data_IF_239712542281
#
_entry.id   IF_239712542281
#
_cell.length_a   1.000
_cell.length_b   1.000
_cell.length_c   1.000
_cell.angle_alpha   90.00
_cell.angle_beta   90.00
_cell.angle_gamma   90.00
#
_symmetry.space_group_name_H-M   'P 1'
#
loop_
_entity.id
_entity.type
_entity.pdbx_description
1 polymer ?
#
# COMPACT_ATOMS: atom_id res chain seq x y z
N UNK A 1 52.76 -31.12 38.33
CA UNK A 1 52.13 -31.47 37.42
C UNK A 1 50.65 -31.67 36.84
N UNK A 2 49.71 -31.51 37.77
CA UNK A 2 48.20 -31.44 37.52
C UNK A 2 48.05 -29.68 36.88
N UNK A 3 48.33 -28.85 37.77
CA UNK A 3 48.69 -27.23 37.82
C UNK A 3 48.78 -27.47 35.74
N UNK A 4 49.77 -27.36 35.15
CA UNK A 4 49.96 -27.52 34.09
C UNK A 4 49.19 -28.00 33.13
N UNK A 5 48.22 -29.05 33.17
CA UNK A 5 47.83 -29.61 32.88
C UNK A 5 46.11 -29.08 32.70
N UNK A 6 45.84 -28.52 33.84
CA UNK A 6 44.75 -27.67 33.72
C UNK A 6 44.78 -26.41 32.63
N UNK A 7 46.11 -25.96 32.68
CA UNK A 7 46.42 -24.92 32.22
C UNK A 7 46.05 -24.79 30.53
N UNK A 8 47.07 -25.77 30.00
CA UNK A 8 46.33 -26.70 28.25
C UNK A 8 45.49 -26.81 28.34
N UNK A 9 44.29 -27.39 29.19
CA UNK A 9 42.73 -27.38 28.59
C UNK A 9 42.22 -26.22 28.69
N UNK A 10 42.15 -24.95 29.76
CA UNK A 10 41.75 -23.76 29.57
C UNK A 10 42.36 -22.71 28.01
N UNK A 11 43.91 -23.51 27.51
CA UNK A 11 43.73 -22.65 26.50
C UNK A 11 43.47 -23.45 25.05
N UNK A 12 43.22 -24.93 25.19
CA UNK A 12 42.93 -25.91 24.03
C UNK A 12 41.23 -25.28 24.46
N UNK A 13 40.76 -25.38 25.58
CA UNK A 13 39.50 -25.03 24.98
C UNK A 13 39.11 -23.69 24.89
N UNK A 14 39.88 -22.36 25.35
CA UNK A 14 40.05 -21.31 24.95
C UNK A 14 40.35 -20.49 23.55
N UNK A 15 40.99 -21.76 22.29
CA UNK A 15 40.96 -21.35 21.10
C UNK A 15 39.80 -22.28 20.35
N UNK A 16 38.81 -22.39 20.77
CA UNK A 16 37.93 -23.05 20.62
C UNK A 16 36.65 -22.07 20.58
N UNK A 17 37.01 -21.03 21.01
CA UNK A 17 36.23 -20.01 20.56
C UNK A 17 36.09 -19.72 18.55
N UNK A 18 35.09 -20.14 18.39
CA UNK A 18 34.44 -20.01 16.74
C UNK A 18 35.27 -18.75 16.50
N UNK A 19 36.17 -19.32 15.24
CA UNK A 19 36.48 -18.46 13.81
C UNK A 19 35.22 -18.34 13.09
N UNK A 20 34.15 -17.89 13.45
CA UNK A 20 32.86 -17.62 12.70
C UNK A 20 33.07 -16.23 11.94
N UNK A 21 33.50 -16.33 10.75
CA UNK A 21 33.61 -14.51 10.09
C UNK A 21 32.30 -14.47 9.54
N UNK A 22 31.42 -12.92 9.78
CA UNK A 22 30.77 -12.29 9.46
C UNK A 22 31.05 -12.99 7.80
N UNK A 23 29.75 -13.59 7.00
CA UNK A 23 29.55 -13.27 5.46
C UNK A 23 29.18 -12.08 4.89
N UNK A 24 30.71 -11.52 4.22
CA UNK A 24 30.33 -10.17 3.72
C UNK A 24 29.32 -9.93 2.58
N UNK A 25 28.92 -11.29 1.64
CA UNK A 25 28.30 -11.28 0.59
C UNK A 25 26.33 -10.77 1.45
N UNK A 26 26.15 -11.02 2.78
CA UNK A 26 25.45 -10.55 3.13
C UNK A 26 24.84 -9.67 4.50
N UNK A 27 26.46 -9.11 4.37
CA UNK A 27 26.91 -8.32 5.76
C UNK A 27 26.34 -8.76 7.39
N UNK A 28 25.96 -10.16 7.31
CA UNK A 28 26.32 -10.98 8.18
C UNK A 28 24.69 -11.65 8.72
N UNK A 29 24.03 -11.14 8.20
CA UNK A 29 22.48 -11.31 8.11
C UNK A 29 21.56 -12.70 7.90
N UNK A 30 22.32 -13.27 6.71
CA UNK A 30 21.99 -14.34 6.76
C UNK A 30 20.76 -14.27 5.35
N UNK A 31 20.55 -13.33 4.57
CA UNK A 31 19.43 -13.01 4.00
C UNK A 31 19.96 -11.66 2.87
N UNK A 32 19.61 -12.37 1.19
CA UNK A 32 20.24 -10.81 0.83
C UNK A 32 18.91 -9.75 0.39
N UNK A 33 18.78 -9.01 0.55
CA UNK A 33 17.80 -7.71 0.20
C UNK A 33 18.01 -7.21 -1.04
N UNK A 34 17.06 -7.43 -2.16
CA UNK A 34 16.82 -6.69 -3.69
C UNK A 34 15.68 -5.67 -3.60
N UNK A 35 15.92 -4.63 -4.29
CA UNK A 35 15.12 -3.77 -4.03
C UNK A 35 13.99 -4.39 -5.25
N UNK A 36 12.52 -4.17 -5.01
CA UNK A 36 11.81 -4.52 -5.81
C UNK A 36 11.79 -3.83 -7.30
N UNK A 37 12.09 -4.24 -8.07
CA UNK A 37 12.24 -3.17 -9.42
C UNK A 37 11.11 -2.62 -9.87
N UNK A 38 9.83 -3.83 -9.89
CA UNK A 38 8.41 -3.01 -10.48
C UNK A 38 7.70 -1.57 -9.52
N UNK A 39 8.43 -1.80 -8.11
CA UNK A 39 7.59 -0.73 -7.32
C UNK A 39 8.86 -0.07 -7.05
N UNK A 40 10.29 0.12 -7.80
CA UNK A 40 11.39 0.75 -7.37
C UNK A 40 11.61 1.17 -5.60
N UNK A 41 10.99 0.05 -4.96
CA UNK A 41 11.92 -0.21 -3.71
C UNK A 41 10.46 0.58 -2.69
N UNK A 42 9.33 1.14 -3.39
CA UNK A 42 8.01 1.27 -2.79
C UNK A 42 7.17 0.96 -2.16
N UNK A 43 7.17 -0.60 -2.63
CA UNK A 43 6.44 -1.32 -1.68
C UNK A 43 4.85 -1.33 -2.54
N UNK A 44 4.47 -0.03 -2.62
CA UNK A 44 2.74 0.39 -3.61
C UNK A 44 3.05 0.72 -4.61
N UNK A 45 1.84 0.74 -5.83
CA UNK A 45 1.45 1.25 -7.00
C UNK A 45 0.26 1.93 -6.67
N UNK A 46 0.61 2.88 -7.56
CA UNK A 46 -0.23 3.80 -7.80
C UNK A 46 -1.62 3.89 -8.42
N UNK A 47 -2.81 4.13 -8.34
CA UNK A 47 -3.92 4.02 -8.50
C UNK A 47 -4.42 4.90 -9.71
N UNK A 48 -3.92 4.20 -10.66
CA UNK A 48 -4.04 4.45 -12.20
C UNK A 48 -5.92 5.48 -12.43
N UNK A 49 -6.46 4.74 -11.80
CA UNK A 49 -8.33 5.32 -12.14
C UNK A 49 -8.68 6.32 -11.29
N UNK A 50 -8.01 6.49 -10.21
CA UNK A 50 -8.02 7.83 -9.68
C UNK A 50 -6.89 8.75 -9.42
N UNK A 51 -6.13 8.57 -9.88
CA UNK A 51 -4.79 9.02 -10.11
C UNK A 51 -4.26 9.48 -9.08
N UNK A 52 -4.65 8.26 -7.82
CA UNK A 52 -3.72 8.74 -6.11
C UNK A 52 -4.76 9.18 -5.67
N UNK A 53 -6.02 10.17 -6.26
CA UNK A 53 -7.17 10.30 -5.13
C UNK A 53 -7.98 9.80 -4.06
N UNK A 54 -7.96 8.32 -4.48
CA UNK A 54 -8.70 7.62 -3.75
C UNK A 54 -10.45 7.71 -4.10
N UNK A 55 -10.62 8.31 -4.95
CA UNK A 55 -11.99 8.84 -5.27
C UNK A 55 -11.89 9.04 -7.02
N UNK A 56 -13.20 8.82 -7.34
CA UNK A 56 -13.26 9.05 -8.43
C UNK A 56 -15.34 10.19 -8.95
N UNK A 57 -15.02 10.42 -9.90
CA UNK A 57 -16.52 11.59 -10.27
C UNK A 57 -17.44 10.40 -10.21
N UNK A 58 -18.69 10.44 -9.67
CA UNK A 58 -19.87 10.01 -9.75
C UNK A 58 -20.55 10.32 -11.07
N UNK A 59 -20.54 8.92 -11.92
CA UNK A 59 -21.59 9.05 -13.57
C UNK A 59 -22.59 9.31 -13.79
N UNK A 60 -23.43 9.35 -12.53
CA UNK A 60 -24.54 9.35 -12.49
C UNK A 60 -24.74 11.04 -12.50
N UNK A 61 -24.06 11.81 -11.62
CA UNK A 61 -24.04 13.28 -11.44
C UNK A 61 -22.55 14.30 -11.75
N UNK A 62 -21.93 13.44 -12.64
CA UNK A 62 -20.66 13.81 -13.34
C UNK A 62 -20.30 14.57 -12.16
N UNK A 63 -19.62 14.17 -10.96
CA UNK A 63 -19.35 15.23 -9.90
C UNK A 63 -20.19 15.97 -9.34
N UNK A 64 -21.43 17.02 -9.56
CA UNK A 64 -22.07 17.22 -9.31
C UNK A 64 -22.57 17.24 -7.14
N UNK A 65 -22.94 16.02 -7.15
CA UNK A 65 -23.62 15.53 -6.37
C UNK A 65 -24.98 15.77 -6.41
N UNK A 66 -25.73 16.43 -7.51
CA UNK A 66 -26.91 16.62 -7.55
C UNK A 66 -27.51 16.40 -9.13
N UNK A 67 -28.39 15.68 -9.27
CA UNK A 67 -29.27 15.42 -10.65
C UNK A 67 -30.45 17.48 -11.02
N UNK A 68 -30.53 17.18 -12.06
CA UNK A 68 -31.16 18.55 -12.53
C UNK A 68 -32.64 17.81 -12.19
N UNK A 69 -33.23 18.66 -11.58
CA UNK A 69 -34.91 18.01 -11.71
C UNK A 69 -35.24 18.38 -13.22
N UNK A 70 -35.65 17.93 -14.11
CA UNK A 70 -35.86 17.42 -15.70
C UNK A 70 -37.47 17.73 -15.55
N UNK A 71 -37.90 17.81 -14.62
CA UNK A 71 -39.67 18.05 -14.85
C UNK A 71 -39.89 19.40 -15.05
N UNK A 72 -38.65 20.63 -14.31
CA UNK A 72 -38.36 22.02 -14.17
C UNK A 72 -37.45 22.20 -15.05
N UNK A 73 -36.20 21.62 -15.75
CA UNK A 73 -35.42 21.84 -16.30
C UNK A 73 -34.31 23.01 -15.38
N UNK A 74 -34.61 22.42 -14.15
CA UNK A 74 -33.91 23.38 -13.16
C UNK A 74 -34.28 24.22 -12.99
N UNK A 75 -35.47 25.08 -13.21
CA UNK A 75 -36.26 26.17 -12.87
C UNK A 75 -36.42 26.71 -11.50
N UNK A 76 -37.30 25.64 -11.16
CA UNK A 76 -37.83 25.15 -10.02
C UNK A 76 -39.58 25.13 -9.84
N UNK A 77 -39.46 25.73 -11.40
CA UNK A 77 -40.91 26.45 -11.59
C UNK A 77 -41.60 25.62 -12.71
N UNK A 78 -42.84 25.99 -12.87
CA UNK A 78 -43.29 25.23 -14.60
C UNK A 78 -44.35 26.21 -14.21
N UNK A 79 -44.49 26.79 -15.61
CA UNK A 79 -45.42 28.29 -15.36
C UNK A 79 -44.93 28.90 -14.18
N UNK A 80 -46.27 29.49 -13.61
CA UNK A 80 -46.50 30.26 -12.65
C UNK A 80 -46.12 30.03 -10.97
N UNK A 81 -46.19 28.45 -11.37
CA UNK A 81 -46.39 27.21 -10.16
C UNK A 81 -44.85 26.67 -9.91
N UNK A 82 -44.71 26.81 -8.15
CA UNK A 82 -43.83 25.79 -7.98
C UNK A 82 -43.61 24.89 -8.28
N UNK A 83 -42.62 23.83 -8.66
CA UNK A 83 -41.88 22.71 -9.71
C UNK A 83 -42.98 21.83 -8.83
N UNK A 84 -43.83 21.33 -8.27
CA UNK A 84 -44.58 20.20 -7.02
C UNK A 84 -43.55 18.62 -7.11
N UNK A 85 -42.85 18.35 -8.33
CA UNK A 85 -41.93 17.13 -8.41
C UNK A 85 -40.88 17.53 -7.52
N UNK A 86 -40.20 18.73 -7.72
CA UNK A 86 -38.65 19.16 -7.09
C UNK A 86 -39.40 20.17 -5.77
N UNK A 87 -40.63 20.12 -5.14
CA UNK A 87 -40.92 21.42 -4.09
C UNK A 87 -39.90 22.65 -4.70
N UNK A 88 -39.74 23.07 -5.79
CA UNK A 88 -38.77 24.18 -5.85
C UNK A 88 -37.42 24.07 -6.09
N UNK A 89 -36.90 22.65 -5.85
CA UNK A 89 -35.47 22.77 -4.96
C UNK A 89 -34.53 22.67 -6.45
N UNK A 90 -35.18 22.55 -7.69
CA UNK A 90 -34.47 22.74 -9.00
C UNK A 90 -33.86 21.47 -8.87
N UNK A 91 -33.72 20.90 -8.00
CA UNK A 91 -32.47 19.56 -8.24
C UNK A 91 -32.94 18.05 -6.93
N UNK A 92 -32.23 17.51 -7.24
CA UNK A 92 -32.47 15.95 -6.48
C UNK A 92 -30.80 15.21 -5.90
N UNK A 93 -30.77 15.21 -4.82
CA UNK A 93 -29.31 14.58 -4.68
C UNK A 93 -29.36 13.39 -4.96
N UNK A 94 -27.91 12.79 -5.70
CA UNK A 94 -28.00 11.92 -6.24
C UNK A 94 -27.57 10.71 -6.01
N UNK A 95 -28.88 9.59 -5.30
CA UNK A 95 -28.51 8.68 -4.99
C UNK A 95 -27.54 7.98 -5.00
N UNK A 96 -26.79 7.79 -6.27
CA UNK A 96 -25.77 7.22 -5.91
C UNK A 96 -24.09 7.48 -5.14
N UNK A 97 -24.63 8.11 -5.14
CA UNK A 97 -23.13 9.08 -4.35
C UNK A 97 -23.76 9.55 -3.35
N UNK A 98 -24.95 9.43 -2.95
CA UNK A 98 -25.82 9.84 -1.65
C UNK A 98 -25.47 11.67 -1.62
N UNK A 99 -25.25 11.94 -2.28
CA UNK A 99 -24.70 13.40 -2.48
C UNK A 99 -23.05 13.87 -1.70
N UNK A 100 -22.36 12.70 -1.78
CA UNK A 100 -21.07 12.88 -1.18
C UNK A 100 -20.12 13.43 -2.28
N UNK A 101 -20.91 14.91 -2.11
CA UNK A 101 -19.49 16.17 -3.44
C UNK A 101 -19.64 15.67 -4.52
N UNK A 102 -20.42 14.54 -5.54
CA UNK A 102 -20.47 14.00 -6.38
C UNK A 102 -19.39 13.23 -6.68
N UNK A 103 -18.42 12.53 -5.59
CA UNK A 103 -17.71 11.37 -6.06
C UNK A 103 -18.28 9.90 -5.37
N UNK A 104 -17.31 9.21 -5.76
CA UNK A 104 -17.52 7.43 -5.34
C UNK A 104 -16.69 7.04 -5.17
N UNK A 105 -16.12 6.31 -3.90
CA UNK A 105 -14.86 5.43 -3.46
C UNK A 105 -14.25 4.93 -4.79
N UNK A 106 -12.82 5.09 -4.98
CA UNK A 106 -12.34 3.96 -5.97
C UNK A 106 -12.63 2.39 -5.96
N UNK A 107 -13.32 1.58 -6.51
CA UNK A 107 -13.09 0.53 -5.71
C UNK A 107 -11.98 -0.08 -6.49
N UNK A 108 -10.94 -0.04 -7.12
CA UNK A 108 -9.60 -0.37 -7.62
C UNK A 108 -8.83 -0.62 -6.46
N UNK A 109 -8.75 0.49 -5.42
CA UNK A 109 -8.07 0.75 -4.55
C UNK A 109 -8.52 0.83 -3.12
N UNK A 110 -9.71 0.34 -3.40
CA UNK A 110 -11.06 0.64 -2.26
C UNK A 110 -10.83 2.01 -1.40
N UNK A 111 -10.43 3.24 -2.09
CA UNK A 111 -10.39 4.59 -1.47
C UNK A 111 -8.90 5.06 -0.92
N UNK A 112 -7.77 4.33 -1.08
CA UNK A 112 -6.76 4.61 -0.82
C UNK A 112 -5.66 4.80 -1.38
N UNK A 113 -6.52 5.05 -2.91
CA UNK A 113 -5.30 5.86 -4.16
C UNK A 113 -3.86 5.15 -4.51
N UNK A 114 -3.81 4.36 -4.06
CA UNK A 114 -2.81 3.24 -3.96
C UNK A 114 -2.85 1.88 -3.29
N UNK A 115 -2.18 0.77 -3.72
CA UNK A 115 -2.32 -0.51 -3.27
C UNK A 115 -0.68 -0.98 -3.00
N UNK A 116 -1.03 -2.31 -2.30
CA UNK A 116 0.26 -2.83 -2.51
C UNK A 116 0.92 -3.78 -3.42
N UNK A 117 2.63 -3.56 -3.71
CA UNK A 117 2.94 -4.01 -5.04
C UNK A 117 2.87 -5.77 -4.30
N UNK A 118 1.92 -6.32 -5.48
CA UNK A 118 1.97 -7.69 -5.49
C UNK A 118 3.34 -8.49 -5.58
N UNK A 119 4.49 -8.23 -6.14
CA UNK A 119 5.48 -8.72 -6.67
C UNK A 119 6.68 -8.31 -5.29
N UNK A 120 6.14 -8.23 -3.91
CA UNK A 120 7.20 -7.58 -3.13
C UNK A 120 6.27 -8.09 -1.74
N UNK A 121 4.41 -8.14 -1.80
CA UNK A 121 4.05 -8.32 -1.14
C UNK A 121 3.64 -6.67 0.23
N UNK A 122 4.34 -5.98 -0.64
CA UNK A 122 3.95 -4.34 0.16
C UNK A 122 5.28 -3.90 0.93
N UNK A 123 6.78 -4.61 0.78
CA UNK A 123 7.55 -4.52 1.86
C UNK A 123 8.54 -3.77 0.69
N UNK A 124 7.93 -3.69 -0.30
CA UNK A 124 9.43 -3.13 -1.37
C UNK A 124 10.54 -4.16 -2.15
N UNK A 125 11.05 -5.13 -0.84
CA UNK A 125 12.10 -6.05 -1.58
C UNK A 125 11.85 -7.25 -1.63
N UNK A 126 12.66 -8.00 -2.19
CA UNK A 126 12.75 -9.37 -2.28
C UNK A 126 14.16 -9.89 -1.53
N UNK A 127 13.61 -11.12 -0.68
CA UNK A 127 14.57 -11.71 0.32
C UNK A 127 14.97 -13.02 -0.22
N UNK A 128 16.18 -13.65 -0.17
CA UNK A 128 16.11 -14.51 -0.49
C UNK A 128 17.33 -15.36 0.97
N UNK A 129 17.76 -16.72 0.84
CA UNK A 129 18.72 -17.23 1.89
C UNK A 129 19.75 -16.79 1.40
N UNK A 130 21.06 -16.32 1.72
CA UNK A 130 22.83 -15.93 1.45
C UNK A 130 22.91 -17.52 1.19
N UNK A 131 23.12 -18.11 -0.49
CA UNK A 131 23.68 -19.08 -0.42
C UNK A 131 25.24 -19.75 0.55
N UNK A 132 26.03 -18.45 0.62
CA UNK A 132 27.72 -18.51 0.89
C UNK A 132 27.68 -19.19 2.18
N UNK A 133 26.70 -18.52 3.10
CA UNK A 133 26.40 -19.05 4.55
C UNK A 133 25.37 -19.83 4.63
N UNK A 134 24.39 -19.89 3.75
CA UNK A 134 22.81 -21.02 4.03
C UNK A 134 22.15 -19.96 5.27
N UNK A 135 21.78 -18.97 4.81
CA UNK A 135 21.14 -18.07 5.94
C UNK A 135 21.84 -18.39 7.53
N UNK A 136 23.13 -18.87 7.88
CA UNK A 136 23.74 -18.05 9.02
C UNK A 136 24.22 -17.02 9.40
N UNK A 137 24.36 -16.22 8.44
CA UNK A 137 24.94 -15.14 8.78
C UNK A 137 26.63 -15.23 8.44
N UNK A 138 27.13 -16.50 9.05
CA UNK A 138 28.38 -16.24 9.26
C UNK A 138 28.95 -17.74 8.24
N UNK A 139 30.40 -17.45 8.25
CA UNK A 139 31.12 -18.66 7.61
C UNK A 139 32.50 -19.10 8.27
#
# INVERSE_FOLDING_TARGET
>A
MKRVALLFAVIVIGVMTANAQSCSRCGGEGVIHETCLPCQGKGTWKCEDCLGSGVVDCYHCQGSGELKCGYCDGTGMRGDQVCYNCGGQKTFQCEACKGHRGYLKCSRCNGDGEGSCYHCGGSGVKEWRCPECIAAGRI
#
